data_IF_990457498839
#
_entry.id   IF_990457498839
#
_cell.length_a   1.000
_cell.length_b   1.000
_cell.length_c   1.000
_cell.angle_alpha   90.00
_cell.angle_beta   90.00
_cell.angle_gamma   90.00
#
_symmetry.space_group_name_H-M   'P 1'
#
loop_
_entity.id
_entity.type
_entity.pdbx_description
1 polymer ?
#
# COMPACT_ATOMS: atom_id res chain seq x y z
N UNK A 1 -32.33 43.97 -10.75
CA UNK A 1 -31.62 43.25 -9.60
C UNK A 1 -32.11 42.48 -8.67
N UNK A 2 -33.32 42.49 -8.45
CA UNK A 2 -34.18 41.99 -7.27
C UNK A 2 -34.36 40.53 -7.21
N UNK A 3 -34.47 39.92 -8.68
CA UNK A 3 -34.84 38.55 -8.85
C UNK A 3 -33.66 37.56 -8.89
N UNK A 4 -32.65 37.96 -9.45
CA UNK A 4 -31.27 37.87 -10.04
C UNK A 4 -30.65 37.13 -8.26
N UNK A 5 -31.01 37.74 -7.23
CA UNK A 5 -30.52 37.81 -5.78
C UNK A 5 -31.24 36.63 -5.38
N UNK A 6 -32.57 36.27 -5.14
CA UNK A 6 -32.95 35.79 -4.59
C UNK A 6 -32.98 34.35 -4.83
N UNK A 7 -32.92 34.06 -6.23
CA UNK A 7 -32.77 32.56 -7.15
C UNK A 7 -31.26 31.82 -6.48
N UNK A 8 -30.56 32.92 -5.94
CA UNK A 8 -28.68 32.17 -5.17
C UNK A 8 -29.32 31.60 -4.26
N UNK A 9 -30.24 32.27 -3.44
CA UNK A 9 -30.51 31.98 -1.89
C UNK A 9 -31.11 30.39 -1.69
N UNK A 10 -31.70 29.87 -3.01
CA UNK A 10 -32.97 28.73 -2.46
C UNK A 10 -31.64 27.21 -3.32
N UNK A 11 -30.87 27.53 -3.90
CA UNK A 11 -29.82 26.28 -4.03
C UNK A 11 -29.10 26.06 -2.78
N UNK A 12 -29.84 25.55 -1.50
CA UNK A 12 -29.14 24.42 -0.98
C UNK A 12 -28.48 23.44 -1.39
N UNK A 13 -27.83 23.35 -1.34
CA UNK A 13 -26.95 21.87 -2.45
C UNK A 13 -27.77 21.10 -1.40
N UNK A 14 -29.02 20.02 -2.00
CA UNK A 14 -29.14 18.91 -1.62
C UNK A 14 -28.31 17.69 -1.80
N UNK A 15 -27.64 18.04 -0.97
CA UNK A 15 -26.09 16.61 -0.60
C UNK A 15 -27.51 15.54 -0.42
N UNK A 16 -26.70 14.42 -1.11
CA UNK A 16 -27.78 13.09 -1.45
C UNK A 16 -27.67 12.87 0.44
N UNK A 17 -28.73 11.85 0.85
CA UNK A 17 -29.12 12.10 2.35
C UNK A 17 -28.17 10.90 3.12
N UNK A 18 -27.60 9.88 1.55
CA UNK A 18 -27.50 8.77 2.66
C UNK A 18 -25.66 8.82 2.13
N UNK A 19 -24.81 9.37 3.10
CA UNK A 19 -23.00 9.36 3.08
C UNK A 19 -22.60 8.61 3.63
N UNK A 20 -22.96 7.28 3.67
CA UNK A 20 -22.52 5.91 3.70
C UNK A 20 -21.17 5.61 2.81
N UNK A 21 -20.07 5.00 3.21
CA UNK A 21 -19.31 4.88 2.49
C UNK A 21 -19.72 2.95 2.37
N UNK A 22 -19.89 2.69 0.89
CA UNK A 22 -19.95 1.55 0.68
C UNK A 22 -19.24 1.22 -0.56
N UNK A 23 -18.64 0.00 -0.07
CA UNK A 23 -17.47 -0.67 -1.32
C UNK A 23 -17.67 -0.98 -2.36
N UNK A 24 -17.64 -0.96 -4.09
CA UNK A 24 -18.12 -1.90 -4.56
C UNK A 24 -16.79 -2.25 -4.95
N UNK A 25 -15.93 -3.58 -5.35
CA UNK A 25 -15.09 -4.03 -6.26
C UNK A 25 -15.54 -4.98 -7.48
N UNK A 26 -14.97 -4.80 -8.26
CA UNK A 26 -15.31 -5.24 -10.04
C UNK A 26 -15.02 -6.53 -9.58
N UNK A 27 -16.20 -7.47 -9.88
CA UNK A 27 -16.12 -8.91 -9.25
C UNK A 27 -15.21 -9.64 -10.17
N UNK A 28 -14.77 -9.27 -11.00
CA UNK A 28 -13.27 -10.12 -11.94
C UNK A 28 -12.71 -10.21 -10.86
N UNK A 29 -11.74 -8.91 -10.62
CA UNK A 29 -10.89 -8.41 -9.64
C UNK A 29 -10.91 -9.10 -8.26
N UNK A 30 -11.85 -9.54 -7.51
CA UNK A 30 -12.25 -10.21 -6.36
C UNK A 30 -12.05 -11.65 -6.54
N UNK A 31 -13.07 -12.23 -7.68
CA UNK A 31 -12.31 -13.53 -8.43
C UNK A 31 -10.33 -13.79 -8.54
N UNK A 32 -9.98 -13.27 -9.11
CA UNK A 32 -8.80 -13.27 -9.61
C UNK A 32 -8.11 -12.63 -7.93
N UNK A 33 -8.14 -12.28 -7.07
CA UNK A 33 -7.60 -11.77 -5.98
C UNK A 33 -7.54 -13.11 -5.12
N UNK A 34 -9.07 -13.76 -5.49
CA UNK A 34 -9.58 -14.97 -4.26
C UNK A 34 -9.22 -15.83 -4.91
N UNK A 35 -8.75 -16.49 -6.28
CA UNK A 35 -7.71 -17.41 -6.81
C UNK A 35 -6.17 -17.00 -6.39
N UNK A 36 -5.62 -16.06 -6.50
CA UNK A 36 -4.55 -16.19 -6.39
C UNK A 36 -4.36 -15.80 -4.90
N UNK A 37 -5.20 -15.27 -3.46
CA UNK A 37 -4.85 -15.54 -2.52
C UNK A 37 -5.17 -17.14 -1.59
N UNK A 38 -6.15 -17.73 -2.38
CA UNK A 38 -6.96 -19.20 -1.76
C UNK A 38 -5.92 -20.27 -2.87
N UNK A 39 -5.62 -20.44 -4.09
CA UNK A 39 -4.77 -21.38 -4.91
C UNK A 39 -3.52 -21.41 -4.00
N UNK A 40 -2.67 -20.95 -3.41
CA UNK A 40 -1.55 -20.98 -2.88
C UNK A 40 -1.75 -21.81 -1.60
N UNK A 41 -2.94 -21.64 -0.84
CA UNK A 41 -3.09 -22.32 0.61
C UNK A 41 -3.78 -23.60 0.39
N UNK A 42 -4.84 -24.17 -0.61
CA UNK A 42 -5.13 -25.05 -1.21
C UNK A 42 -4.00 -25.75 -2.13
N UNK A 43 -3.25 -25.60 -2.52
CA UNK A 43 -1.66 -26.04 -3.37
C UNK A 43 -0.82 -26.72 -1.60
N UNK A 44 -0.65 -26.06 -0.83
CA UNK A 44 0.09 -25.94 0.14
C UNK A 44 -0.77 -27.13 1.42
N UNK A 45 -2.12 -26.88 1.38
CA UNK A 45 -2.93 -27.90 2.12
C UNK A 45 -2.90 -29.15 1.29
N UNK A 46 -3.02 -29.57 0.24
CA UNK A 46 -2.80 -31.08 -0.55
C UNK A 46 -1.55 -31.25 -0.90
N UNK A 47 -0.67 -30.29 -0.67
CA UNK A 47 0.85 -30.94 -0.30
C UNK A 47 1.37 -31.54 1.13
N UNK A 48 0.84 -31.13 1.88
CA UNK A 48 1.11 -31.53 3.12
C UNK A 48 0.14 -32.89 3.04
N UNK A 49 -1.14 -32.69 2.52
CA UNK A 49 -1.85 -34.18 2.99
C UNK A 49 -1.14 -35.36 2.02
N UNK A 50 -1.13 -35.16 1.08
CA UNK A 50 -0.25 -36.02 0.14
C UNK A 50 1.62 -36.68 0.59
N UNK A 51 1.98 -35.61 0.91
CA UNK A 51 3.39 -35.38 0.58
C UNK A 51 3.97 -35.29 2.32
N UNK A 52 3.06 -34.91 3.25
CA UNK A 52 3.51 -34.70 4.70
C UNK A 52 4.25 -33.06 4.70
N UNK A 53 4.12 -32.61 5.73
CA UNK A 53 5.25 -31.82 6.31
C UNK A 53 6.63 -31.54 5.08
N UNK A 54 7.17 -30.99 4.61
CA UNK A 54 8.59 -30.55 3.79
C UNK A 54 9.64 -30.24 4.98
N UNK A 55 10.83 -31.17 4.77
CA UNK A 55 11.80 -31.15 6.05
C UNK A 55 12.03 -29.47 5.01
N UNK A 56 12.30 -28.60 6.52
CA UNK A 56 12.71 -27.34 6.49
C UNK A 56 14.44 -27.59 7.03
N UNK A 57 15.33 -26.92 5.76
CA UNK A 57 16.91 -27.27 6.02
C UNK A 57 16.74 -26.04 7.05
N UNK A 58 17.83 -26.59 8.20
CA UNK A 58 17.97 -25.88 9.13
C UNK A 58 18.82 -25.08 8.86
N UNK A 59 18.44 -23.69 9.24
CA UNK A 59 19.21 -22.61 8.88
C UNK A 59 20.82 -22.56 8.88
N UNK A 60 21.35 -23.17 8.03
CA UNK A 60 22.82 -23.58 8.24
C UNK A 60 23.03 -22.68 8.47
N UNK A 61 23.95 -22.11 9.85
CA UNK A 61 25.18 -21.39 9.97
C UNK A 61 24.35 -20.28 11.33
N UNK A 62 24.12 -20.78 12.09
CA UNK A 62 24.54 -19.34 13.30
C UNK A 62 25.77 -18.41 12.84
N UNK A 63 25.23 -17.20 11.99
CA UNK A 63 26.28 -16.08 11.90
C UNK A 63 27.44 -16.19 12.63
N UNK A 64 28.72 -16.33 12.05
CA UNK A 64 29.49 -16.28 13.40
C UNK A 64 29.43 -15.20 14.46
N UNK A 65 29.39 -15.80 15.25
CA UNK A 65 29.00 -14.31 16.36
C UNK A 65 30.22 -13.31 16.18
N UNK A 66 31.28 -13.36 15.19
CA UNK A 66 32.06 -12.16 15.13
C UNK A 66 31.88 -10.71 15.26
N UNK A 67 32.52 -10.62 15.76
CA UNK A 67 32.23 -8.81 16.66
C UNK A 67 31.42 -8.16 15.35
N UNK A 68 31.80 -8.16 13.93
CA UNK A 68 31.24 -7.80 12.76
C UNK A 68 29.74 -8.22 12.62
N UNK A 69 28.75 -9.00 13.20
CA UNK A 69 27.29 -9.37 13.23
C UNK A 69 26.58 -9.59 14.69
N UNK A 70 26.55 -8.18 15.22
CA UNK A 70 25.89 -8.37 16.89
C UNK A 70 24.60 -9.54 16.86
N UNK A 71 24.68 -9.44 17.71
CA UNK A 71 23.10 -10.95 17.99
C UNK A 71 22.39 -10.02 18.29
N UNK A 72 21.38 -10.42 17.30
CA UNK A 72 19.29 -8.99 17.11
C UNK A 72 20.23 -8.12 16.06
N UNK A 73 19.05 -7.25 16.34
CA UNK A 73 19.03 -6.37 15.18
C UNK A 73 19.57 -4.47 15.65
N UNK A 74 20.63 -4.12 14.96
CA UNK A 74 21.03 -2.93 14.99
C UNK A 74 20.07 -2.04 15.68
N UNK A 75 20.74 -1.25 16.87
CA UNK A 75 19.82 0.13 17.33
C UNK A 75 19.12 1.03 16.29
N UNK A 76 20.02 1.06 15.28
CA UNK A 76 19.49 2.49 13.92
C UNK A 76 18.64 1.35 12.89
N UNK A 77 18.29 0.01 13.37
CA UNK A 77 17.20 -0.65 12.40
C UNK A 77 16.16 -0.22 13.34
N UNK A 78 16.39 -0.73 14.25
CA UNK A 78 15.06 -0.86 15.39
C UNK A 78 14.40 0.79 15.16
N UNK A 79 15.49 1.66 15.29
CA UNK A 79 14.86 3.26 15.49
C UNK A 79 14.19 3.37 13.60
N UNK A 80 14.98 3.62 12.73
CA UNK A 80 14.22 3.62 11.56
C UNK A 80 13.41 2.44 11.38
N UNK A 81 12.90 1.67 11.73
CA UNK A 81 11.38 0.64 11.79
C UNK A 81 10.46 1.50 12.61
N UNK A 82 10.76 1.95 13.89
CA UNK A 82 8.97 2.55 14.40
C UNK A 82 9.00 3.65 14.05
N UNK A 83 10.29 4.85 13.15
CA UNK A 83 9.95 5.77 12.92
C UNK A 83 8.92 5.74 11.28
N UNK A 84 9.50 4.46 10.86
CA UNK A 84 8.50 4.32 9.36
C UNK A 84 7.65 3.71 10.04
N UNK A 85 6.95 2.79 11.00
CA UNK A 85 5.46 2.76 11.44
C UNK A 85 5.23 4.03 11.75
N UNK A 86 5.18 4.97 12.76
CA UNK A 86 4.71 6.18 12.64
C UNK A 86 4.21 6.67 11.36
N UNK A 87 5.57 7.03 11.02
CA UNK A 87 4.83 7.80 9.40
C UNK A 87 4.05 6.63 8.17
N UNK A 88 3.94 5.44 8.40
CA UNK A 88 3.21 5.34 7.69
C UNK A 88 1.36 5.16 7.73
N UNK A 89 1.92 5.27 9.60
CA UNK A 89 0.25 5.40 9.70
C UNK A 89 0.03 7.00 9.42
N UNK A 90 1.03 8.11 9.73
CA UNK A 90 0.20 9.49 9.06
C UNK A 90 -0.06 9.02 7.71
N UNK A 91 0.51 8.59 6.62
CA UNK A 91 0.48 8.40 5.21
C UNK A 91 -0.62 7.42 4.71
N UNK A 92 -1.13 6.84 5.50
CA UNK A 92 -2.19 6.06 5.30
C UNK A 92 -3.51 6.95 5.38
N UNK A 93 -3.44 7.57 6.58
CA UNK A 93 -4.53 8.12 7.49
C UNK A 93 -5.05 9.31 6.29
N UNK A 94 -3.86 10.10 6.11
CA UNK A 94 -4.16 11.34 5.28
C UNK A 94 -4.13 10.82 3.85
N UNK A 95 -3.67 9.95 3.38
CA UNK A 95 -4.64 8.78 2.06
C UNK A 95 -5.81 8.49 1.51
N UNK A 96 -6.28 7.85 3.21
CA UNK A 96 -7.34 7.88 3.15
C UNK A 96 -8.30 8.88 3.00
N UNK A 97 -8.37 10.40 3.84
CA UNK A 97 -8.59 11.35 3.43
C UNK A 97 -8.95 11.75 1.90
N UNK A 98 -7.32 11.65 1.07
CA UNK A 98 -7.40 12.33 -0.44
C UNK A 98 -8.35 10.91 -1.34
N UNK A 99 -8.27 9.76 -0.99
CA UNK A 99 -9.29 8.96 -1.52
C UNK A 99 -10.61 9.20 -1.50
N UNK A 100 -10.94 9.95 -0.52
CA UNK A 100 -12.57 10.02 -0.07
C UNK A 100 -12.92 11.28 -0.67
N UNK A 101 -12.52 12.27 -0.68
CA UNK A 101 -12.37 13.39 -1.36
C UNK A 101 -12.61 12.59 -3.27
N UNK A 102 -12.26 11.69 -4.22
CA UNK A 102 -12.70 11.65 -5.19
C UNK A 102 -12.36 9.79 -4.99
N UNK A 103 -12.97 9.32 -4.62
CA UNK A 103 -13.52 8.00 -3.89
C UNK A 103 -14.14 6.55 -4.92
N UNK A 104 -13.19 7.16 -5.98
CA UNK A 104 -13.19 6.00 -7.34
C UNK A 104 -11.71 5.99 -8.28
N UNK A 105 -11.49 4.53 -7.98
CA UNK A 105 -9.86 4.35 -9.31
C UNK A 105 -10.53 3.51 -10.19
N UNK A 106 -9.46 4.04 -11.13
CA UNK A 106 -9.45 3.62 -12.71
C UNK A 106 -8.32 3.43 -12.85
N UNK A 107 -8.01 2.51 -14.14
CA UNK A 107 -7.23 2.04 -15.12
C UNK A 107 -6.74 2.44 -16.05
N UNK A 108 -7.15 3.53 -16.32
CA UNK A 108 -7.06 4.44 -17.16
C UNK A 108 -7.47 6.19 -17.04
N UNK A 109 -6.86 6.73 -17.99
CA UNK A 109 -7.15 8.68 -17.42
C UNK A 109 -8.65 8.82 -18.22
N UNK A 110 -9.53 8.41 -18.90
CA UNK A 110 -10.76 8.67 -19.38
C UNK A 110 -11.75 8.86 -18.12
N UNK A 111 -11.50 7.97 -17.19
CA UNK A 111 -12.61 8.11 -15.77
C UNK A 111 -13.89 8.02 -16.20
N UNK A 112 -14.11 6.69 -17.40
CA UNK A 112 -15.26 6.30 -17.61
C UNK A 112 -16.64 6.00 -16.63
N UNK A 113 -17.63 6.60 -15.97
CA UNK A 113 -18.88 6.16 -14.81
C UNK A 113 -18.96 5.13 -15.44
N UNK A 114 -18.77 3.45 -14.32
CA UNK A 114 -18.94 2.19 -14.70
C UNK A 114 -17.57 1.22 -14.70
N UNK A 115 -16.63 2.05 -14.99
CA UNK A 115 -15.17 1.36 -15.79
C UNK A 115 -14.27 1.59 -14.68
N UNK A 116 -14.65 2.45 -13.01
CA UNK A 116 -13.86 2.00 -12.10
C UNK A 116 -13.61 0.52 -11.38
N UNK A 117 -12.83 0.04 -11.25
CA UNK A 117 -12.21 -1.42 -10.87
C UNK A 117 -12.46 -1.20 -9.28
N UNK A 118 -12.82 -0.22 -8.61
CA UNK A 118 -13.14 -0.28 -7.04
C UNK A 118 -14.00 1.29 -7.38
N UNK A 119 -14.97 1.43 -6.34
CA UNK A 119 -15.69 2.50 -5.76
C UNK A 119 -15.83 2.56 -4.39
N UNK A 120 -16.63 3.59 -3.85
CA UNK A 120 -16.17 4.08 -2.26
C UNK A 120 -17.71 4.56 -1.69
N UNK A 121 -18.66 4.94 -2.99
CA UNK A 121 -19.52 5.40 -2.99
C UNK A 121 -20.88 4.78 -4.87
N UNK A 122 -22.31 4.84 -3.79
CA UNK A 122 -22.79 4.92 -4.72
C UNK A 122 -22.47 5.54 -6.66
N UNK A 123 -23.38 4.75 -7.47
CA UNK A 123 -22.96 5.98 -8.62
C UNK A 123 -24.58 6.41 -9.38
N UNK A 124 -24.33 7.57 -8.89
CA UNK A 124 -25.56 8.39 -8.89
C UNK A 124 -25.06 10.29 -9.15
N UNK A 125 -25.44 10.04 -10.81
CA UNK A 125 -25.27 11.11 -11.70
C UNK A 125 -26.49 11.82 -11.22
N UNK A 126 -26.55 13.34 -11.22
CA UNK A 126 -27.26 14.31 -10.76
C UNK A 126 -27.62 14.32 -12.70
N UNK A 127 -28.93 14.66 -12.98
CA UNK A 127 -29.89 14.70 -13.95
C UNK A 127 -30.14 16.35 -13.85
N UNK A 128 -29.59 17.41 -12.68
CA UNK A 128 -30.83 18.30 -13.09
C UNK A 128 -29.26 19.78 -12.85
N UNK A 129 -28.34 18.72 -12.83
CA UNK A 129 -26.82 19.96 -12.97
C UNK A 129 -26.05 19.12 -13.01
N UNK A 130 -24.59 19.74 -13.53
CA UNK A 130 -23.02 19.50 -13.55
C UNK A 130 -22.46 18.31 -12.51
N UNK A 131 -22.47 17.21 -12.73
CA UNK A 131 -21.73 16.30 -11.71
C UNK A 131 -20.60 16.97 -11.18
N UNK A 132 -20.18 17.07 -10.14
CA UNK A 132 -19.06 17.31 -9.36
C UNK A 132 -18.14 16.67 -8.56
N UNK A 133 -17.48 16.84 -8.29
CA UNK A 133 -16.34 15.99 -7.35
C UNK A 133 -17.32 16.50 -5.72
N UNK A 134 -17.69 16.95 -5.13
CA UNK A 134 -17.82 17.13 -3.95
C UNK A 134 -19.70 16.28 -3.62
N UNK A 135 -20.34 15.62 -5.02
CA UNK A 135 -21.34 14.91 -5.28
C UNK A 135 -20.99 13.92 -4.95
N UNK A 136 -19.37 13.30 -5.25
CA UNK A 136 -19.10 11.64 -4.96
C UNK A 136 -18.10 11.93 -3.42
N UNK A 137 -17.85 13.12 -2.95
CA UNK A 137 -16.86 12.85 -1.89
C UNK A 137 -17.24 12.60 -0.28
N UNK A 138 -16.65 11.70 0.05
CA UNK A 138 -17.02 11.51 1.78
C UNK A 138 -16.16 11.90 2.64
N UNK A 139 -16.97 12.09 3.57
CA UNK A 139 -16.27 12.67 5.08
C UNK A 139 -15.66 11.20 6.03
N UNK A 140 -14.69 10.92 6.38
CA UNK A 140 -14.28 9.48 6.99
C UNK A 140 -13.77 10.28 8.57
N UNK A 141 -14.14 9.73 9.10
CA UNK A 141 -14.11 9.53 10.67
C UNK A 141 -12.76 10.13 11.41
N UNK A 142 -12.45 11.09 11.94
CA UNK A 142 -11.37 11.89 12.75
C UNK A 142 -10.28 10.76 12.95
N UNK A 143 -10.72 9.42 13.60
CA UNK A 143 -9.96 8.86 13.63
C UNK A 143 -9.57 7.86 12.96
N UNK A 144 -9.88 7.59 12.21
CA UNK A 144 -9.30 6.96 10.50
C UNK A 144 -8.62 7.49 10.10
N UNK A 145 -9.07 9.30 9.48
CA UNK A 145 -8.73 10.33 8.61
C UNK A 145 -7.69 10.97 9.27
N UNK A 146 -6.67 11.74 8.57
CA UNK A 146 -6.28 12.71 9.28
C UNK A 146 -5.86 13.65 7.77
N UNK A 147 -5.91 15.33 8.12
CA UNK A 147 -6.37 15.76 9.60
C UNK A 147 -8.09 15.75 9.85
N UNK A 148 -7.84 15.38 11.46
CA UNK A 148 -9.20 14.99 12.05
C UNK A 148 -10.42 15.58 12.09
N UNK A 149 -10.34 16.52 11.82
CA UNK A 149 -11.41 17.57 11.43
C UNK A 149 -11.86 18.19 10.23
N UNK A 150 -12.97 19.19 10.00
CA UNK A 150 -12.87 19.77 8.72
C UNK A 150 -11.89 19.69 7.86
N UNK A 151 -11.59 19.01 7.31
CA UNK A 151 -10.40 18.29 6.58
C UNK A 151 -10.76 19.03 4.77
N UNK A 152 -10.05 20.19 4.54
CA UNK A 152 -10.08 20.10 3.23
C UNK A 152 -8.81 19.32 2.28
N UNK A 153 -9.66 18.62 1.07
CA UNK A 153 -8.49 18.19 0.76
C UNK A 153 -6.99 18.94 0.63
N UNK A 154 -6.59 20.03 0.48
CA UNK A 154 -5.58 20.73 0.82
C UNK A 154 -4.49 20.60 1.81
N UNK A 155 -5.35 20.03 3.36
CA UNK A 155 -4.79 20.15 4.27
C UNK A 155 -4.31 18.75 4.62
N UNK A 156 -4.85 17.90 4.09
CA UNK A 156 -4.70 16.39 3.72
C UNK A 156 -3.56 16.31 2.77
N UNK A 157 -3.21 16.70 1.38
CA UNK A 157 -2.24 16.66 1.00
C UNK A 157 -1.23 17.34 1.21
N UNK A 158 -0.97 18.29 2.17
CA UNK A 158 0.04 18.80 3.07
C UNK A 158 0.59 17.75 3.88
N UNK A 159 -0.59 17.06 4.58
CA UNK A 159 0.15 16.09 5.70
C UNK A 159 0.43 14.95 5.19
N UNK A 160 0.16 14.75 3.86
CA UNK A 160 0.38 13.40 3.16
C UNK A 160 1.74 13.19 3.12
N UNK A 161 1.97 14.88 1.81
CA UNK A 161 3.53 15.12 1.53
C UNK A 161 4.71 15.50 2.41
N UNK A 162 3.95 15.95 3.65
CA UNK A 162 5.50 16.40 4.66
C UNK A 162 5.50 14.70 5.21
N UNK A 163 4.68 13.97 5.33
CA UNK A 163 4.65 12.77 6.08
C UNK A 163 5.62 11.75 4.85
N UNK A 164 5.52 11.82 3.65
CA UNK A 164 5.83 11.48 2.38
C UNK A 164 7.64 11.37 2.22
N UNK A 165 7.30 12.86 2.70
CA UNK A 165 9.34 13.41 3.02
C UNK A 165 10.03 12.79 3.51
N UNK A 166 9.16 12.64 4.53
CA UNK A 166 9.91 12.25 6.18
C UNK A 166 10.12 10.38 5.95
N UNK A 167 9.34 10.13 5.45
CA UNK A 167 9.36 8.63 4.98
C UNK A 167 10.84 8.23 3.97
N UNK A 168 10.04 8.89 2.89
CA UNK A 168 11.14 8.86 1.41
C UNK A 168 12.75 9.03 2.45
N UNK A 169 13.35 10.41 3.43
CA UNK A 169 14.44 10.40 3.94
C UNK A 169 14.98 9.01 4.65
N UNK A 170 13.76 8.85 5.37
CA UNK A 170 13.99 8.15 6.86
C UNK A 170 14.69 6.37 5.46
N UNK A 171 13.65 6.02 4.53
CA UNK A 171 14.09 5.32 3.84
C UNK A 171 15.62 5.43 2.94
N UNK A 172 15.76 6.62 2.30
CA UNK A 172 17.23 6.69 2.24
C UNK A 172 18.39 6.54 2.93
N UNK A 173 18.10 6.75 4.24
CA UNK A 173 18.93 6.44 5.61
C UNK A 173 19.07 5.19 5.98
N UNK A 174 17.87 4.68 5.80
CA UNK A 174 17.46 3.07 6.05
C UNK A 174 18.31 2.28 5.21
N UNK A 175 18.26 2.13 3.59
CA UNK A 175 18.65 1.78 2.78
C UNK A 175 20.56 2.19 2.79
N UNK A 176 20.73 3.31 3.08
CA UNK A 176 22.39 3.59 3.08
C UNK A 176 23.29 2.79 4.07
N UNK A 177 22.27 3.01 5.45
CA UNK A 177 22.85 1.90 6.43
C UNK A 177 22.74 0.11 6.33
N UNK A 178 21.95 -0.09 5.66
CA UNK A 178 21.75 -0.93 5.00
C UNK A 178 22.98 -1.61 4.34
N UNK A 179 23.32 -1.39 3.48
CA UNK A 179 24.95 -1.34 2.66
C UNK A 179 25.93 -0.70 3.39
N UNK A 180 25.75 0.11 4.34
CA UNK A 180 27.32 0.45 4.58
C UNK A 180 27.46 -0.28 5.91
N UNK A 181 26.53 -1.18 6.52
CA UNK A 181 26.84 -2.35 7.67
C UNK A 181 26.77 -3.30 7.19
N UNK A 182 26.57 -3.76 6.20
CA UNK A 182 26.38 -5.03 5.54
C UNK A 182 25.42 -6.13 5.34
N UNK A 183 23.96 -5.29 6.22
CA UNK A 183 23.15 -5.70 6.82
C UNK A 183 21.71 -6.08 5.59
N UNK A 184 22.05 -5.77 4.22
CA UNK A 184 21.36 -5.99 3.20
C UNK A 184 21.98 -7.41 2.67
N UNK A 185 22.56 -8.11 3.19
CA UNK A 185 23.18 -9.64 2.94
C UNK A 185 21.85 -10.55 4.07
N UNK A 186 21.43 -9.62 4.89
CA UNK A 186 20.09 -10.62 5.22
C UNK A 186 19.00 -10.45 4.43
N UNK A 187 18.33 -9.72 3.46
CA UNK A 187 17.16 -9.23 2.71
C UNK A 187 17.54 -9.54 1.44
N UNK A 188 18.77 -9.40 0.59
CA UNK A 188 18.71 -9.67 -0.14
C UNK A 188 18.94 -11.22 -0.69
N UNK A 189 18.23 -11.89 -1.68
CA UNK A 189 18.55 -13.39 -2.25
C UNK A 189 19.66 -13.21 -2.83
N UNK A 190 20.56 -14.69 -2.35
CA UNK A 190 21.34 -14.79 -3.36
C UNK A 190 21.55 -16.01 -4.21
N UNK A 191 20.59 -16.58 -3.87
CA UNK A 191 20.69 -17.90 -4.81
C UNK A 191 18.52 -18.46 -5.38
N UNK A 192 18.82 -18.64 -6.13
CA UNK A 192 17.14 -19.39 -6.56
C UNK A 192 16.49 -20.58 -5.64
N UNK A 193 17.26 -21.22 -4.56
CA UNK A 193 16.73 -22.04 -4.20
C UNK A 193 15.86 -21.43 -2.71
N UNK A 194 15.86 -20.49 -2.69
CA UNK A 194 14.98 -19.59 -1.80
C UNK A 194 13.64 -19.92 -1.82
N UNK A 195 13.14 -19.78 -3.70
CA UNK A 195 11.81 -19.83 -3.42
C UNK A 195 11.17 -21.22 -3.48
N UNK A 196 12.14 -22.45 -3.33
CA UNK A 196 11.41 -23.55 -3.26
C UNK A 196 11.28 -23.50 -1.56
N UNK A 197 12.24 -22.92 -0.52
CA UNK A 197 12.45 -22.97 0.59
C UNK A 197 11.83 -22.12 1.10
N UNK A 198 11.22 -21.11 0.69
CA UNK A 198 10.47 -20.33 1.20
C UNK A 198 8.80 -20.72 0.75
N UNK A 199 8.73 -21.87 0.05
CA UNK A 199 7.08 -22.48 -0.49
C UNK A 199 7.26 -23.22 0.73
N UNK A 200 8.56 -24.32 1.23
CA UNK A 200 8.22 -25.13 2.26
C UNK A 200 7.71 -24.34 3.76
N UNK A 201 8.50 -23.25 3.82
CA UNK A 201 7.86 -22.51 4.58
C UNK A 201 6.44 -21.95 4.98
N UNK A 202 5.90 -21.32 3.90
CA UNK A 202 5.07 -21.25 3.04
C UNK A 202 3.72 -22.72 3.54
N UNK A 203 4.01 -23.59 3.92
CA UNK A 203 3.00 -24.77 3.39
C UNK A 203 3.03 -24.84 5.22
N UNK A 204 4.27 -25.06 5.89
CA UNK A 204 4.34 -24.86 7.64
C UNK A 204 3.54 -23.81 8.21
N UNK A 205 3.55 -22.30 7.78
CA UNK A 205 2.49 -21.28 8.05
C UNK A 205 0.92 -21.43 7.50
N UNK A 206 0.79 -22.13 6.23
CA UNK A 206 -0.48 -22.59 5.70
C UNK A 206 -1.28 -23.65 6.42
N UNK A 207 -0.54 -24.40 6.86
CA UNK A 207 -1.11 -25.91 7.55
C UNK A 207 -1.06 -25.63 9.50
N UNK A 208 -0.73 -24.16 9.92
CA UNK A 208 -0.55 -24.17 11.00
C UNK A 208 0.37 -25.10 11.78
N UNK A 209 1.67 -25.77 11.67
CA UNK A 209 2.53 -25.48 11.74
C UNK A 209 3.82 -24.94 11.78
N UNK A 210 3.55 -24.46 13.08
CA UNK A 210 4.78 -23.46 13.54
C UNK A 210 6.30 -24.13 13.09
N UNK A 211 7.21 -23.18 12.37
CA UNK A 211 8.84 -23.54 11.94
C UNK A 211 9.32 -23.51 13.02
N UNK A 212 9.97 -24.76 13.67
CA UNK A 212 11.19 -24.58 14.74
C UNK A 212 12.33 -23.79 14.08
N UNK A 213 12.00 -22.24 14.47
CA UNK A 213 13.00 -21.51 14.04
C UNK A 213 13.66 -21.12 15.13
N UNK A 214 14.85 -21.83 15.79
CA UNK A 214 15.83 -21.74 16.86
C UNK A 214 16.58 -20.07 16.94
N UNK A 215 16.64 -20.13 15.70
CA UNK A 215 17.23 -18.52 15.39
C UNK A 215 16.48 -17.28 14.44
N UNK A 216 15.17 -17.22 14.46
CA UNK A 216 14.30 -16.39 14.16
C UNK A 216 14.74 -14.29 14.62
N UNK A 217 15.38 -14.86 15.44
CA UNK A 217 16.29 -13.17 16.27
C UNK A 217 17.37 -12.94 15.57
N UNK A 218 17.67 -13.74 14.62
CA UNK A 218 19.48 -13.86 14.60
C UNK A 218 19.39 -13.60 12.08
N UNK A 219 18.01 -14.02 11.92
CA UNK A 219 17.98 -14.49 10.72
C UNK A 219 16.40 -14.83 10.08
N UNK A 220 16.42 -13.95 8.97
CA UNK A 220 14.96 -14.00 8.44
C UNK A 220 15.07 -15.37 8.03
N UNK A 221 13.85 -16.20 7.80
CA UNK A 221 13.18 -17.75 6.97
C UNK A 221 13.35 -17.12 5.66
N UNK A 222 13.36 -17.91 5.03
CA UNK A 222 13.73 -17.80 3.20
C UNK A 222 12.10 -16.94 3.09
N UNK A 223 11.09 -17.51 3.33
CA UNK A 223 9.47 -16.68 3.26
C UNK A 223 9.76 -14.94 3.63
N UNK A 224 10.18 -14.85 4.96
CA UNK A 224 10.45 -13.64 4.99
C UNK A 224 11.56 -12.65 4.46
N UNK A 225 12.43 -13.36 3.85
CA UNK A 225 13.47 -12.57 3.55
C UNK A 225 12.69 -12.07 2.10
N UNK A 226 12.30 -13.17 1.43
CA UNK A 226 11.29 -12.61 0.19
C UNK A 226 10.60 -11.48 0.17
N UNK A 227 9.65 -11.30 1.37
CA UNK A 227 8.82 -10.33 1.69
C UNK A 227 9.38 -9.18 1.48
N UNK A 228 10.70 -9.27 2.78
CA UNK A 228 11.17 -7.85 3.43
C UNK A 228 11.58 -7.48 1.75
N UNK A 229 12.51 -8.28 0.86
CA UNK A 229 13.53 -7.65 -0.19
C UNK A 229 12.10 -7.14 -0.89
N UNK A 230 10.67 -7.75 -1.29
CA UNK A 230 9.74 -7.39 -1.78
C UNK A 230 8.84 -5.57 -1.44
N UNK A 231 9.27 -6.30 0.15
CA UNK A 231 8.36 -4.80 0.82
C UNK A 231 9.68 -3.81 0.36
N UNK A 232 10.89 -3.19 0.55
CA UNK A 232 11.94 -2.53 0.88
C UNK A 232 12.33 -2.33 -0.69
N UNK A 233 12.92 -2.81 -1.39
CA UNK A 233 13.16 -2.91 -2.75
C UNK A 233 11.90 -2.60 -4.09
N UNK A 234 11.22 -3.01 -3.67
CA UNK A 234 10.08 -3.18 -4.94
C UNK A 234 9.02 -2.33 -4.46
N UNK A 235 8.43 -2.64 -3.32
CA UNK A 235 6.90 -1.68 -3.07
C UNK A 235 7.10 -0.39 -2.47
N UNK A 236 7.89 -0.08 -1.38
CA UNK A 236 8.00 0.68 -1.17
C UNK A 236 8.63 2.27 -2.22
N UNK A 237 9.42 1.49 -3.21
CA UNK A 237 9.92 2.71 -4.25
C UNK A 237 8.50 3.05 -5.22
N UNK A 238 7.78 1.73 -5.89
CA UNK A 238 7.11 1.69 -6.67
C UNK A 238 6.01 2.75 -6.00
N UNK A 239 5.32 2.36 -4.84
CA UNK A 239 4.70 3.79 -3.85
C UNK A 239 4.78 4.93 -4.10
N UNK A 240 6.33 5.41 -3.77
CA UNK A 240 7.01 6.65 -4.17
C UNK A 240 6.60 6.96 -5.47
N UNK A 241 6.93 6.38 -6.21
CA UNK A 241 7.58 6.99 -7.74
C UNK A 241 6.14 6.98 -8.59
N UNK A 242 4.85 6.14 -7.40
CA UNK A 242 3.73 6.38 -8.42
C UNK A 242 2.53 7.63 -8.00
N UNK A 243 3.20 7.52 -6.39
CA UNK A 243 2.86 8.88 -5.84
C UNK A 243 3.29 9.82 -6.40
N UNK A 244 4.56 10.50 -6.98
CA UNK A 244 5.18 11.08 -7.62
C UNK A 244 4.34 11.04 -8.98
N UNK A 245 4.50 10.65 -9.89
CA UNK A 245 3.09 10.08 -10.99
C UNK A 245 1.69 11.00 -10.68
N UNK A 246 1.79 11.07 -9.82
CA UNK A 246 -0.07 11.67 -9.35
C UNK A 246 0.22 13.19 -9.26
N UNK A 247 1.36 14.02 -8.96
CA UNK A 247 1.77 14.98 -9.20
C UNK A 247 1.20 16.36 -10.31
N UNK A 248 0.33 16.82 -10.77
CA UNK A 248 0.40 17.89 -11.70
C UNK A 248 1.46 18.59 -11.95
N UNK A 249 2.56 19.17 -10.80
CA UNK A 249 3.44 19.27 -11.10
C UNK A 249 4.60 19.06 -11.93
N UNK A 250 4.81 17.08 -11.57
CA UNK A 250 5.72 16.11 -12.45
C UNK A 250 4.94 15.99 -14.03
N UNK A 251 3.70 16.30 -14.00
CA UNK A 251 2.87 15.99 -14.90
C UNK A 251 3.08 17.22 -16.48
N UNK A 252 3.32 18.08 -15.51
CA UNK A 252 3.32 19.14 -16.44
C UNK A 252 5.14 19.47 -16.72
N UNK A 253 5.72 19.21 -16.11
CA UNK A 253 7.42 19.17 -15.90
C UNK A 253 7.57 17.89 -16.91
N UNK A 254 7.28 16.79 -17.29
CA UNK A 254 7.60 15.83 -17.72
C UNK A 254 6.45 14.43 -17.95
N UNK A 255 5.68 14.83 -18.86
CA UNK A 255 4.44 14.50 -19.34
C UNK A 255 4.50 12.77 -19.30
N UNK A 256 5.92 12.68 -19.96
CA UNK A 256 5.88 11.47 -20.35
C UNK A 256 6.33 10.29 -18.85
N UNK A 257 6.55 10.65 -17.84
CA UNK A 257 6.42 10.02 -16.62
C UNK A 257 5.52 9.48 -16.04
N UNK A 258 4.11 10.03 -15.91
CA UNK A 258 3.04 9.19 -15.77
C UNK A 258 2.83 7.99 -16.62
N UNK A 259 2.67 8.08 -17.88
CA UNK A 259 2.52 7.11 -18.68
C UNK A 259 3.14 6.44 -18.63
N UNK A 260 4.62 5.94 -17.63
CA UNK A 260 5.39 4.53 -17.32
C UNK A 260 4.13 3.31 -16.56
N UNK A 261 3.04 4.21 -15.83
CA UNK A 261 2.20 3.36 -15.00
C UNK A 261 0.97 3.72 -16.00
N UNK A 262 0.69 3.58 -17.22
CA UNK A 262 -0.39 3.64 -18.03
C UNK A 262 -1.12 5.02 -17.64
N UNK A 263 -0.52 6.13 -16.86
CA UNK A 263 -1.76 7.90 -16.96
C UNK A 263 -1.82 7.90 -15.37
N UNK A 264 -1.79 9.12 -14.81
CA UNK A 264 -2.23 9.27 -13.71
C UNK A 264 -3.10 8.65 -13.20
N UNK A 265 -4.40 8.11 -13.61
CA UNK A 265 -4.83 7.33 -13.00
C UNK A 265 -5.07 5.82 -12.18
N UNK A 266 -4.07 5.07 -13.36
CA UNK A 266 -3.34 4.08 -13.40
C UNK A 266 -2.59 4.09 -12.61
N UNK A 267 -1.46 4.91 -12.42
CA UNK A 267 -0.47 5.19 -11.28
C UNK A 267 -1.44 5.21 -9.51
N UNK A 268 -2.23 5.88 -9.39
CA UNK A 268 -3.17 6.09 -8.67
C UNK A 268 -3.72 4.73 -8.15
N UNK A 269 -4.13 3.91 -8.98
CA UNK A 269 -4.63 2.75 -8.55
C UNK A 269 -3.69 1.95 -8.36
N UNK A 270 -2.20 1.81 -9.04
CA UNK A 270 -0.87 1.16 -8.12
C UNK A 270 -0.76 1.34 -6.62
N UNK A 271 -1.01 2.99 -6.53
CA UNK A 271 -0.47 3.68 -5.30
C UNK A 271 -1.34 3.21 -3.88
N UNK A 272 -2.54 2.75 -4.23
CA UNK A 272 -3.66 2.54 -3.28
C UNK A 272 -3.05 1.25 -3.28
#
# INVERSE_FOLDING_TARGET
MGEMAENISQNTLVYPKDRRIRVYVNLKLVTLALLLGILPVIAAWLWWWFLGLPELNPISQIPDTSEDNPIGFPVWLRVAHFVNLFLMIMLIRSGLSILMDHPRLYWNDHCTPGSEWIRFTPHVVPTDRVWTAKDDSRYISPWIALPGFRHTIGIARHWHFLSAFFWFMNGLVFVGLLFATNQWKRLVPRDTEIFVEAWKVFVHYSTFHMPIEPDGFYKYNPLQQLSYFGVVFVVAPVSFLTGLAMSPAIDNWAGWYPRLFGGRQSARSIHF
#
